data_IF_360636282051
#
_entry.id   IF_360636282051
#
_cell.length_a   1.000
_cell.length_b   1.000
_cell.length_c   1.000
_cell.angle_alpha   90.00
_cell.angle_beta   90.00
_cell.angle_gamma   90.00
#
_symmetry.space_group_name_H-M   'P 1'
#
loop_
_entity.id
_entity.type
_entity.pdbx_description
1 polymer ?
#
# COMPACT_ATOMS: atom_id res chain seq x y z
N UNK A 1 -1.92 -2.33 2.22
CA UNK A 1 -1.59 -1.25 1.01
C UNK A 1 -2.26 -1.84 -0.15
N UNK A 2 -2.94 -0.87 -0.60
CA UNK A 2 -4.04 -1.90 -2.33
C UNK A 2 -2.13 -0.85 -2.99
N UNK A 3 -1.98 -1.42 -4.38
CA UNK A 3 -0.72 -1.06 -5.09
C UNK A 3 -0.73 -2.13 -6.44
N UNK A 4 0.21 -1.82 -7.04
CA UNK A 4 0.12 -3.05 -8.60
C UNK A 4 1.84 -3.15 -8.62
N UNK A 5 1.54 -4.37 -8.83
CA UNK A 5 3.44 -5.14 -9.03
C UNK A 5 4.71 -4.14 -9.93
N UNK A 6 3.78 -3.52 -11.11
CA UNK A 6 4.03 -2.64 -12.04
C UNK A 6 4.80 -1.51 -11.43
N UNK A 7 3.70 -0.77 -10.48
CA UNK A 7 3.80 0.31 -10.28
C UNK A 7 4.99 1.14 -9.40
N UNK A 8 5.89 2.28 -10.20
CA UNK A 8 7.38 2.51 -9.44
C UNK A 8 7.07 3.16 -7.65
N UNK A 9 5.89 3.51 -7.48
CA UNK A 9 5.52 4.36 -6.08
C UNK A 9 5.29 3.09 -5.41
N UNK A 10 4.97 1.80 -5.82
CA UNK A 10 4.70 1.34 -5.06
C UNK A 10 5.90 0.23 -4.92
N UNK A 11 6.82 0.04 -5.34
CA UNK A 11 8.42 -0.58 -5.46
C UNK A 11 8.97 0.22 -4.39
N UNK A 12 9.20 1.99 -4.84
CA UNK A 12 9.74 2.49 -3.51
C UNK A 12 8.76 2.44 -1.73
N UNK A 13 8.41 2.49 -1.76
CA UNK A 13 7.19 2.23 -0.47
C UNK A 13 7.70 0.90 -0.06
N UNK A 14 7.67 0.00 -0.72
CA UNK A 14 7.92 -1.57 -0.60
C UNK A 14 9.46 -1.53 0.14
N UNK A 15 10.34 -1.14 -0.68
CA UNK A 15 11.86 -1.12 -0.48
C UNK A 15 12.00 -0.04 0.72
N UNK A 16 11.13 0.45 0.99
CA UNK A 16 11.43 1.54 2.83
C UNK A 16 11.31 0.73 3.63
N UNK A 17 10.37 -0.39 3.37
CA UNK A 17 10.28 -1.72 4.64
C UNK A 17 11.04 -2.57 4.39
N UNK A 18 12.13 -3.06 3.55
CA UNK A 18 12.76 -4.11 3.13
C UNK A 18 12.11 -5.60 3.64
N UNK A 19 12.78 -6.25 4.44
CA UNK A 19 12.34 -7.78 4.90
C UNK A 19 10.74 -7.68 5.74
N UNK A 20 10.67 -6.08 6.07
CA UNK A 20 9.35 -6.02 6.91
C UNK A 20 8.40 -6.17 5.80
N UNK A 21 8.24 -5.79 4.89
CA UNK A 21 7.09 -5.75 3.95
C UNK A 21 6.76 -7.39 3.93
N UNK A 22 7.16 -8.35 4.55
CA UNK A 22 6.11 -9.58 4.63
C UNK A 22 5.38 -9.48 5.61
N UNK A 23 5.02 -8.54 6.66
CA UNK A 23 4.42 -8.13 7.75
C UNK A 23 2.95 -6.83 6.87
N UNK A 24 3.07 -6.91 5.56
CA UNK A 24 2.43 -5.52 4.99
C UNK A 24 1.54 -6.03 4.86
N UNK A 25 0.01 -6.39 4.97
CA UNK A 25 -1.26 -6.29 4.30
C UNK A 25 -1.02 -5.78 2.81
N UNK A 26 -0.25 -6.56 1.88
CA UNK A 26 -0.76 -6.35 0.75
C UNK A 26 -1.67 -6.74 -0.58
N UNK A 27 -2.47 -5.69 -1.35
CA UNK A 27 -3.25 -6.48 -1.99
C UNK A 27 -3.30 -5.88 -3.15
N UNK A 28 -2.87 -7.00 -4.13
CA UNK A 28 -2.27 -6.84 -5.50
C UNK A 28 -3.45 -6.59 -6.82
N UNK A 29 -3.38 -5.01 -6.73
CA UNK A 29 -4.64 -4.33 -7.45
C UNK A 29 -4.93 -4.43 -9.00
N UNK A 30 -3.66 -5.06 -9.50
CA UNK A 30 -3.67 -5.09 -11.04
C UNK A 30 -3.89 -6.70 -11.54
N UNK A 31 -4.36 -6.96 -12.90
CA UNK A 31 -3.97 -7.93 -13.69
C UNK A 31 -3.11 -8.78 -13.75
N UNK A 32 -2.64 -9.79 -13.81
CA UNK A 32 -1.19 -10.26 -14.32
C UNK A 32 -0.30 -9.77 -15.48
N UNK A 33 -1.53 -9.55 -16.49
CA UNK A 33 -1.08 -8.64 -17.81
C UNK A 33 -0.55 -7.31 -17.84
N UNK A 34 -1.42 -6.63 -16.40
CA UNK A 34 -1.05 -4.89 -16.37
C UNK A 34 -2.07 -4.76 -16.60
N UNK A 35 -3.61 -4.52 -17.20
CA UNK A 35 -4.17 -3.75 -18.06
C UNK A 35 -4.95 -3.21 -17.34
N UNK A 36 -5.96 -4.06 -16.68
CA UNK A 36 -7.20 -4.17 -15.49
C UNK A 36 -6.60 -4.17 -14.18
N UNK A 37 -7.51 -3.42 -13.43
CA UNK A 37 -7.45 -3.76 -12.34
C UNK A 37 -8.63 -4.82 -11.85
N UNK A 38 -7.69 -5.25 -10.61
CA UNK A 38 -8.38 -6.63 -9.84
C UNK A 38 -9.96 -6.43 -9.23
N UNK A 39 -11.00 -7.36 -9.30
CA UNK A 39 -12.17 -7.37 -8.26
C UNK A 39 -12.18 -6.58 -6.94
N UNK A 40 -11.60 -7.25 -6.27
CA UNK A 40 -11.15 -6.49 -4.94
C UNK A 40 -11.12 -4.87 -4.59
N UNK A 41 -10.35 -4.70 -5.61
CA UNK A 41 -9.88 -3.31 -5.76
C UNK A 41 -11.03 -2.38 -6.63
N UNK A 42 -11.41 -2.72 -7.87
CA UNK A 42 -12.22 -1.95 -8.02
C UNK A 42 -13.85 -2.02 -7.55
N UNK A 43 -14.32 -2.98 -6.63
CA UNK A 43 -14.93 -2.96 -5.54
C UNK A 43 -14.59 -2.11 -4.11
N UNK A 44 -13.63 -1.79 -3.56
CA UNK A 44 -12.80 -0.91 -2.44
C UNK A 44 -12.79 0.48 -3.44
N UNK A 45 -13.02 0.64 -4.64
CA UNK A 45 -13.32 2.37 -5.77
C UNK A 45 -11.91 2.62 -5.21
N UNK A 46 -10.25 2.19 -5.37
CA UNK A 46 -9.12 2.34 -5.48
C UNK A 46 -8.84 3.44 -7.29
N UNK A 47 -8.54 3.93 -6.61
CA UNK A 47 -8.25 5.43 -7.64
C UNK A 47 -7.05 5.27 -8.39
N UNK A 48 -5.85 5.37 -7.28
CA UNK A 48 -4.96 5.42 -7.45
C UNK A 48 -3.78 4.05 -6.73
N UNK A 49 -2.45 4.25 -6.83
CA UNK A 49 -1.42 3.46 -6.48
C UNK A 49 -0.39 4.40 -5.67
N UNK A 50 0.21 3.54 -4.51
CA UNK A 50 -0.29 2.78 -3.76
C UNK A 50 -1.61 3.74 -3.10
N UNK A 51 -2.27 3.56 -2.27
CA UNK A 51 -3.28 3.34 -1.30
C UNK A 51 -3.41 3.06 -0.44
N UNK A 52 -2.49 3.21 1.15
CA UNK A 52 -3.12 2.59 2.11
C UNK A 52 -4.37 2.73 2.60
N UNK A 53 -5.08 1.96 3.42
CA UNK A 53 -6.00 2.08 4.07
C UNK A 53 -5.55 1.54 5.83
N UNK A 54 -6.21 2.23 6.59
CA UNK A 54 -5.94 1.97 7.98
C UNK A 54 -7.13 1.03 8.86
N UNK A 55 -6.68 0.92 10.19
CA UNK A 55 -7.77 0.49 10.63
C UNK A 55 -9.41 0.75 10.64
N UNK A 56 -8.87 2.17 11.04
CA UNK A 56 -10.19 2.93 10.80
C UNK A 56 -10.66 3.34 9.98
N UNK A 57 -10.35 2.46 8.88
CA UNK A 57 -11.18 3.16 7.28
C UNK A 57 -10.16 3.83 6.20
N UNK A 58 -9.87 4.82 7.00
CA UNK A 58 -8.96 6.11 6.62
C UNK A 58 -7.94 5.58 5.18
N UNK A 59 -8.23 6.53 4.40
CA UNK A 59 -7.51 6.46 3.31
C UNK A 59 -6.27 6.95 2.61
N UNK A 60 -5.12 7.06 2.66
CA UNK A 60 -3.99 7.79 2.11
C UNK A 60 -3.69 7.55 1.09
N UNK A 61 -3.80 8.23 -0.24
CA UNK A 61 -2.87 7.68 -1.98
C UNK A 61 -1.83 8.84 -2.23
N UNK A 62 -1.03 8.00 -1.45
CA UNK A 62 0.34 8.16 -1.09
C UNK A 62 1.61 7.33 -0.75
N UNK A 63 2.71 7.67 -0.84
CA UNK A 63 3.76 7.29 -0.65
C UNK A 63 3.96 8.17 0.25
N UNK A 64 3.81 7.15 2.12
CA UNK A 64 4.34 7.53 2.76
C UNK A 64 5.68 7.27 3.49
N UNK A 65 6.22 7.91 4.35
CA UNK A 65 7.33 7.87 5.20
C UNK A 65 6.88 6.66 6.35
N UNK A 66 7.80 6.23 6.50
CA UNK A 66 7.61 5.17 7.76
C UNK A 66 7.23 5.63 9.33
N UNK A 67 7.58 6.98 9.41
CA UNK A 67 7.32 8.02 10.23
C UNK A 67 5.99 8.04 10.35
N UNK A 68 5.29 8.34 9.19
CA UNK A 68 4.02 8.91 9.11
C UNK A 68 2.61 7.43 9.24
N UNK A 69 3.17 6.67 8.94
CA UNK A 69 2.60 5.07 9.38
C UNK A 69 2.54 4.81 10.68
N UNK A 70 4.11 4.68 11.19
CA UNK A 70 3.80 4.58 12.46
C UNK A 70 3.02 5.66 13.45
N UNK A 71 2.84 6.93 12.80
CA UNK A 71 2.12 7.35 13.79
C UNK A 71 0.47 7.44 13.72
N UNK A 72 0.07 6.87 12.38
CA UNK A 72 -1.20 6.47 11.94
C UNK A 72 -1.09 5.55 12.41
N UNK A 73 -0.93 4.25 12.45
CA UNK A 73 -0.55 3.10 13.48
C UNK A 73 -0.52 2.84 14.40
N UNK A 74 0.28 4.11 15.61
CA UNK A 74 0.35 4.12 16.68
C UNK A 74 1.42 2.37 17.10
N UNK A 75 2.15 2.60 15.48
CA UNK A 75 3.45 1.11 15.90
C UNK A 75 4.46 2.36 15.98
N UNK A 76 5.41 2.04 16.82
CA UNK A 76 6.35 3.00 17.48
C UNK A 76 7.79 2.34 16.75
N UNK A 77 8.38 3.24 15.52
CA UNK A 77 10.12 2.46 14.62
C UNK A 77 10.91 2.48 15.89
N UNK A 78 11.73 1.09 15.67
CA UNK A 78 12.85 0.74 16.72
C UNK A 78 13.67 2.37 16.88
N UNK A 79 14.07 2.30 17.45
CA UNK A 79 15.36 3.36 17.68
C UNK A 79 16.59 3.37 17.07
#
# INVERSE_FOLDING_TARGET
>A
MYGAFWCPHCKAQKQEFGRSWAYINYIECSTADGKEQTTICKQADIKSYPTWEFADGKRIAANLPLERLSVQTGCPLPP
#
